data_IF_171662506500
#
_entry.id   IF_171662506500
#
_cell.length_a   1.000
_cell.length_b   1.000
_cell.length_c   1.000
_cell.angle_alpha   90.00
_cell.angle_beta   90.00
_cell.angle_gamma   90.00
#
_symmetry.space_group_name_H-M   'P 1'
#
loop_
_entity.id
_entity.type
_entity.pdbx_description
1 polymer ?
#
# COMPACT_ATOMS: atom_id res chain seq x y z
N UNK A 1 12.52 12.29 2.63
CA UNK A 1 12.81 12.88 4.38
C UNK A 1 12.48 11.93 4.90
N UNK A 2 13.49 11.88 6.16
CA UNK A 2 13.50 11.33 7.09
C UNK A 2 12.79 12.35 8.49
N UNK A 3 11.48 11.72 9.38
CA UNK A 3 10.89 12.36 10.15
C UNK A 3 11.48 12.92 11.65
N UNK A 4 11.75 13.27 12.14
CA UNK A 4 12.70 13.56 13.16
C UNK A 4 11.63 12.91 14.18
N UNK A 5 12.70 12.44 15.17
CA UNK A 5 11.72 11.95 16.66
C UNK A 5 10.71 11.24 16.72
N UNK A 6 10.79 10.43 15.45
CA UNK A 6 10.16 9.38 15.03
C UNK A 6 9.86 8.43 16.29
N UNK A 7 8.46 7.92 16.72
CA UNK A 7 8.12 7.15 18.33
C UNK A 7 8.85 5.72 17.58
N UNK A 8 9.45 5.46 19.11
CA UNK A 8 10.40 4.24 18.77
C UNK A 8 9.32 2.99 19.12
N UNK A 9 8.13 3.54 19.82
CA UNK A 9 7.02 2.35 19.81
C UNK A 9 6.23 2.08 18.49
N UNK A 10 6.28 2.71 17.78
CA UNK A 10 5.38 2.91 16.36
C UNK A 10 6.41 1.91 14.92
N UNK A 11 8.18 2.34 15.69
CA UNK A 11 8.96 1.60 14.73
C UNK A 11 8.58 0.56 15.03
N UNK A 12 8.96 0.29 16.31
CA UNK A 12 8.73 -0.98 16.83
C UNK A 12 7.74 -1.83 16.43
N UNK A 13 6.51 -1.29 16.51
CA UNK A 13 5.00 -2.11 15.40
C UNK A 13 5.14 -2.37 14.16
N UNK A 14 5.72 -1.59 13.74
CA UNK A 14 5.76 -1.47 12.57
C UNK A 14 6.75 -2.87 11.73
N UNK A 15 8.00 -2.89 12.82
CA UNK A 15 8.64 -4.08 12.16
C UNK A 15 8.19 -5.51 12.86
N UNK A 16 7.54 -5.28 14.29
CA UNK A 16 7.10 -6.48 14.77
C UNK A 16 6.15 -7.51 14.17
N UNK A 17 5.13 -6.10 13.23
CA UNK A 17 4.25 -6.93 12.08
C UNK A 17 4.85 -7.56 11.36
N UNK A 18 5.69 -7.16 10.68
CA UNK A 18 6.66 -7.39 9.31
C UNK A 18 7.79 -9.07 10.03
N UNK A 19 8.17 -8.84 11.12
CA UNK A 19 9.44 -9.59 11.52
C UNK A 19 8.93 -10.13 13.09
N UNK A 20 7.42 -10.81 12.80
CA UNK A 20 7.13 -11.50 14.86
C UNK A 20 7.86 -12.32 15.29
N UNK A 21 9.12 -12.86 14.71
CA UNK A 21 10.02 -13.91 15.50
C UNK A 21 11.10 -12.90 16.17
N UNK A 22 11.51 -11.39 16.27
CA UNK A 22 12.16 -10.37 16.48
C UNK A 22 11.39 -10.04 17.97
N UNK A 23 9.73 -10.19 18.05
CA UNK A 23 9.57 -8.88 19.07
C UNK A 23 8.24 -9.95 19.44
N UNK A 24 8.47 -11.29 20.33
CA UNK A 24 6.95 -11.90 20.74
C UNK A 24 6.07 -11.36 21.56
N UNK A 25 6.60 -9.82 22.23
CA UNK A 25 5.69 -9.49 23.22
C UNK A 25 4.80 -8.50 22.76
N UNK A 26 4.96 -7.87 21.45
CA UNK A 26 4.36 -6.89 20.19
C UNK A 26 3.31 -7.46 19.80
N UNK A 27 2.66 -6.90 19.29
CA UNK A 27 1.09 -7.24 18.31
C UNK A 27 2.16 -7.50 17.26
N UNK A 28 1.77 -8.92 16.41
CA UNK A 28 2.61 -8.85 15.31
C UNK A 28 1.19 -9.56 14.12
N UNK A 29 1.78 -9.80 13.08
CA UNK A 29 1.43 -10.05 12.41
C UNK A 29 0.75 -11.66 12.32
N UNK A 30 -0.62 -12.10 12.13
CA UNK A 30 -1.13 -13.27 12.43
C UNK A 30 -1.84 -14.40 11.51
N UNK A 31 -1.65 -13.82 10.38
CA UNK A 31 -1.91 -14.71 9.05
C UNK A 31 -1.26 -14.43 8.06
N UNK A 32 -0.68 -15.84 7.44
CA UNK A 32 0.36 -16.41 6.60
C UNK A 32 0.08 -15.16 5.36
N UNK A 33 1.35 -14.40 4.74
CA UNK A 33 1.49 -13.86 3.83
C UNK A 33 1.04 -14.47 2.36
N UNK A 34 0.35 -13.78 1.51
CA UNK A 34 -0.33 -14.61 0.15
C UNK A 34 -1.79 -15.40 0.26
N UNK A 35 -2.00 -15.73 1.78
CA UNK A 35 -3.92 -15.85 2.25
C UNK A 35 -4.55 -15.04 1.96
N UNK A 36 -5.99 -15.30 1.92
CA UNK A 36 -7.08 -13.80 1.55
C UNK A 36 -7.23 -13.31 2.62
N UNK A 37 -6.86 -13.97 4.21
CA UNK A 37 -6.59 -13.41 5.51
C UNK A 37 -5.35 -12.82 5.67
N UNK A 38 -4.03 -13.09 5.38
CA UNK A 38 -3.25 -12.52 5.34
C UNK A 38 -3.44 -11.20 4.28
N UNK A 39 -3.72 -11.06 3.57
CA UNK A 39 -3.88 -9.66 2.66
C UNK A 39 -5.08 -8.92 3.34
N UNK A 40 -5.84 -9.35 3.80
CA UNK A 40 -7.14 -8.44 4.02
C UNK A 40 -5.77 -7.85 5.74
N UNK A 41 -5.32 -8.51 6.39
CA UNK A 41 -4.81 -7.82 7.05
C UNK A 41 -3.79 -6.90 7.06
N UNK A 42 -2.87 -7.25 6.07
CA UNK A 42 -2.02 -5.61 5.33
C UNK A 42 -2.69 -4.78 5.12
N UNK A 43 -3.79 -4.76 4.70
CA UNK A 43 -4.53 -3.64 4.53
C UNK A 43 -5.19 -2.94 5.50
N UNK A 44 -5.34 -3.75 6.42
CA UNK A 44 -5.86 -3.29 7.68
C UNK A 44 -4.95 -2.71 8.69
N UNK A 45 -3.63 -3.47 8.72
CA UNK A 45 -2.90 -2.72 9.35
C UNK A 45 -1.99 -1.80 9.05
N UNK A 46 -2.11 -1.80 8.05
CA UNK A 46 -0.81 -0.02 7.47
C UNK A 46 -1.77 1.00 7.29
N UNK A 47 -3.41 0.40 6.59
CA UNK A 47 -4.73 1.44 7.17
C UNK A 47 -4.84 2.12 8.77
N UNK A 48 -4.24 1.58 9.53
CA UNK A 48 -4.44 1.83 10.88
C UNK A 48 -3.17 2.45 11.64
N UNK A 49 -1.86 1.92 11.11
CA UNK A 49 -0.28 1.77 11.35
C UNK A 49 -0.58 3.73 10.73
N UNK A 50 -0.91 3.96 9.89
CA UNK A 50 -0.83 5.17 9.34
C UNK A 50 -1.72 5.99 9.89
N UNK A 51 -2.59 5.71 10.16
CA UNK A 51 -3.37 6.82 10.75
C UNK A 51 -2.77 6.66 12.43
N UNK A 52 -2.15 6.21 13.29
CA UNK A 52 -1.80 6.44 14.67
C UNK A 52 -0.49 7.09 14.12
N UNK A 53 0.39 7.40 13.13
CA UNK A 53 1.52 7.73 13.23
C UNK A 53 0.45 9.12 13.21
N UNK A 54 -0.38 9.44 12.18
CA UNK A 54 -0.92 11.01 11.90
C UNK A 54 -1.46 11.50 13.31
N UNK A 55 -1.93 10.56 13.87
CA UNK A 55 -2.29 11.19 15.23
C UNK A 55 -1.23 11.59 16.22
N UNK A 56 0.06 11.02 16.18
CA UNK A 56 1.15 11.57 16.72
C UNK A 56 1.66 12.43 15.95
N UNK A 57 2.06 12.74 14.74
CA UNK A 57 2.62 13.37 14.01
C UNK A 57 2.29 15.14 14.03
N UNK A 58 0.61 14.33 13.27
CA UNK A 58 -0.34 15.75 13.20
C UNK A 58 0.08 17.05 14.81
N UNK A 59 0.14 16.20 15.99
CA UNK A 59 0.94 16.74 17.63
C UNK A 59 2.35 17.64 17.37
N UNK A 60 3.32 17.52 16.75
CA UNK A 60 4.31 18.26 17.04
C UNK A 60 5.06 19.67 16.82
N UNK A 61 5.54 19.77 16.92
CA UNK A 61 6.07 21.42 17.12
C UNK A 61 6.44 21.64 15.65
N UNK A 62 5.63 22.14 14.52
CA UNK A 62 6.09 22.34 13.10
C UNK A 62 5.70 21.38 12.39
N UNK A 63 4.86 20.28 12.68
CA UNK A 63 4.33 19.18 11.70
C UNK A 63 3.76 20.01 10.38
N UNK A 64 4.23 19.51 9.27
CA UNK A 64 3.65 19.94 8.18
C UNK A 64 2.66 18.81 7.57
N UNK A 65 1.72 18.74 7.73
CA UNK A 65 0.48 17.59 7.14
C UNK A 65 0.71 17.23 5.96
N UNK A 66 1.22 17.97 4.92
CA UNK A 66 1.22 17.39 3.60
C UNK A 66 2.84 17.10 2.90
N UNK A 67 3.38 16.60 4.36
CA UNK A 67 4.60 15.07 4.06
C UNK A 67 3.95 14.22 3.70
N UNK A 68 3.16 13.43 5.12
CA UNK A 68 2.11 12.37 5.72
C UNK A 68 1.41 12.30 4.80
N UNK A 69 0.69 13.39 4.09
CA UNK A 69 -0.86 13.12 3.29
C UNK A 69 -0.57 12.47 2.37
N UNK A 70 -1.22 11.30 1.78
CA UNK A 70 -1.70 10.31 1.12
C UNK A 70 -1.91 11.26 -0.43
N UNK A 71 -0.56 11.18 -1.08
CA UNK A 71 -0.94 12.49 -2.45
C UNK A 71 -0.93 11.25 -3.64
N UNK A 72 -0.28 10.25 -3.55
CA UNK A 72 -0.23 9.25 -4.56
C UNK A 72 -1.30 9.06 -5.00
N UNK A 73 -2.14 8.87 -6.15
CA UNK A 73 -3.13 8.41 -7.06
C UNK A 73 -2.94 7.78 -8.14
N UNK A 74 -1.24 7.67 -8.19
CA UNK A 74 -0.60 6.87 -9.29
C UNK A 74 0.66 6.45 -8.93
N UNK A 75 1.21 5.68 -9.59
CA UNK A 75 2.53 5.63 -9.35
C UNK A 75 3.44 6.59 -10.10
N UNK A 76 4.48 7.12 -9.28
CA UNK A 76 5.39 8.31 -9.62
C UNK A 76 5.84 7.60 -11.32
N UNK A 77 6.08 8.91 -12.56
CA UNK A 77 6.42 8.90 -13.61
C UNK A 77 8.34 8.71 -13.26
N UNK A 78 8.84 8.75 -12.41
CA UNK A 78 10.10 8.73 -11.88
C UNK A 78 10.68 7.20 -11.38
N UNK A 79 9.37 6.97 -10.63
CA UNK A 79 9.72 4.96 -10.62
C UNK A 79 9.54 4.39 -11.47
N UNK A 80 9.25 4.73 -12.80
CA UNK A 80 8.77 3.95 -13.66
C UNK A 80 9.72 3.79 -15.01
N UNK A 81 11.06 3.12 -14.30
CA UNK A 81 12.65 3.70 -15.07
C UNK A 81 13.14 1.56 -15.49
N UNK A 82 14.03 1.47 -16.37
CA UNK A 82 14.67 0.51 -16.55
C UNK A 82 15.89 0.53 -16.20
N UNK A 83 16.78 -0.29 -15.61
CA UNK A 83 17.85 -0.81 -15.27
C UNK A 83 18.06 0.17 -14.25
N UNK A 84 17.38 -0.31 -13.22
CA UNK A 84 17.31 0.52 -11.44
C UNK A 84 17.43 -0.98 -10.99
N UNK A 85 18.83 -0.93 -10.01
CA UNK A 85 19.53 -1.86 -9.64
C UNK A 85 19.49 -1.30 -8.12
N UNK A 86 19.01 -2.37 -7.26
CA UNK A 86 19.57 -2.41 -5.72
C UNK A 86 20.56 -3.25 -5.24
N UNK A 87 20.97 -2.96 -3.93
CA UNK A 87 21.68 -4.41 -3.09
C UNK A 87 20.45 -4.92 -2.04
N UNK A 88 20.34 -5.91 -2.23
CA UNK A 88 19.76 -6.52 -0.93
C UNK A 88 20.49 -6.54 0.32
N UNK A 89 19.84 -6.76 1.61
CA UNK A 89 20.16 -7.59 2.66
C UNK A 89 21.48 -8.34 2.49
N UNK A 90 21.96 -8.97 1.90
CA UNK A 90 23.27 -10.34 1.67
C UNK A 90 23.90 -9.47 0.70
N UNK A 91 23.79 -8.36 0.19
CA UNK A 91 24.36 -7.41 -0.88
C UNK A 91 24.58 -8.20 -2.05
N UNK A 92 23.68 -8.84 -2.63
CA UNK A 92 23.34 -9.09 -4.33
C UNK A 92 22.84 -8.36 -4.56
N UNK A 93 22.89 -7.56 -6.21
CA UNK A 93 22.58 -7.00 -7.07
C UNK A 93 21.11 -7.45 -7.85
N UNK A 94 20.03 -6.72 -6.85
CA UNK A 94 18.77 -7.09 -7.37
C UNK A 94 18.26 -6.20 -8.30
N UNK A 95 17.72 -6.41 -9.48
CA UNK A 95 16.64 -5.62 -10.34
C UNK A 95 15.52 -5.52 -9.86
N UNK A 96 15.50 -4.27 -9.47
CA UNK A 96 13.56 -3.48 -8.90
C UNK A 96 13.33 -2.37 -10.50
N UNK A 97 13.93 -2.63 -11.26
CA UNK A 97 13.18 -1.70 -12.67
C UNK A 97 11.68 -1.64 -12.58
N UNK A 98 10.99 -0.82 -13.58
CA UNK A 98 9.97 -0.98 -13.90
C UNK A 98 9.60 -2.08 -15.03
N UNK A 99 8.64 -2.86 -15.15
CA UNK A 99 8.29 -3.83 -15.93
C UNK A 99 6.61 -4.15 -16.27
N UNK A 100 6.62 -5.05 -17.60
CA UNK A 100 5.56 -5.00 -18.39
C UNK A 100 4.41 -5.95 -17.00
N UNK A 101 4.85 -6.11 -16.38
CA UNK A 101 3.53 -6.90 -15.33
C UNK A 101 3.65 -6.06 -13.97
N UNK A 102 4.29 -4.88 -13.78
CA UNK A 102 4.17 -3.94 -13.13
C UNK A 102 3.19 -2.85 -13.91
N UNK A 103 3.24 -2.47 -14.97
CA UNK A 103 2.52 -1.67 -15.77
C UNK A 103 1.40 -2.09 -15.79
N UNK A 104 0.85 -3.88 -16.17
CA UNK A 104 -0.14 -4.61 -16.23
C UNK A 104 -0.97 -4.74 -14.91
N UNK A 105 -0.54 -4.51 -13.61
CA UNK A 105 -0.94 -4.57 -12.25
C UNK A 105 -1.13 -3.25 -12.42
N UNK A 106 -0.48 -2.27 -12.36
CA UNK A 106 -0.83 -0.72 -12.02
C UNK A 106 -2.30 -0.50 -12.66
N UNK A 107 -2.59 -0.68 -14.11
CA UNK A 107 -3.75 -0.86 -15.20
C UNK A 107 -4.90 -1.28 -14.13
N UNK A 108 -4.60 -2.59 -13.88
CA UNK A 108 -5.66 -3.69 -13.18
C UNK A 108 -6.59 -2.99 -11.43
N UNK A 109 -5.03 -1.86 -10.96
CA UNK A 109 -5.47 -1.57 -9.95
C UNK A 109 -6.57 -0.16 -9.81
N UNK A 110 -5.88 0.65 -11.07
CA UNK A 110 -6.48 2.01 -11.11
C UNK A 110 -7.95 1.99 -11.14
N UNK A 111 -8.35 0.72 -12.24
CA UNK A 111 -9.62 0.57 -12.93
C UNK A 111 -10.63 0.07 -11.74
N UNK A 112 -10.04 -0.55 -10.58
CA UNK A 112 -10.77 -1.40 -9.73
C UNK A 112 -10.93 -2.69 -10.39
N UNK A 113 -10.37 -3.17 -10.98
CA UNK A 113 -10.65 -4.09 -11.83
C UNK A 113 -10.18 -5.28 -11.41
N UNK A 114 -9.16 -5.62 -10.29
CA UNK A 114 -8.92 -7.19 -9.69
C UNK A 114 -9.85 -7.75 -9.78
N UNK A 115 -9.59 -9.16 -10.96
CA UNK A 115 -10.40 -10.15 -11.20
C UNK A 115 -11.03 -11.33 -10.25
N UNK A 116 -10.77 -10.60 -8.93
CA UNK A 116 -10.64 -11.10 -7.33
C UNK A 116 -11.74 -11.05 -6.98
N UNK A 117 -13.22 -11.06 -7.48
CA UNK A 117 -14.25 -11.09 -7.15
C UNK A 117 -14.65 -12.58 -7.39
N UNK A 118 -15.05 -12.99 -6.27
CA UNK A 118 -16.00 -14.50 -5.88
C UNK A 118 -17.14 -14.16 -5.75
N UNK A 119 -18.23 -14.67 -5.76
CA UNK A 119 -19.47 -14.82 -4.95
C UNK A 119 -20.67 -13.28 -4.88
N UNK A 120 -21.91 -13.86 -4.55
CA UNK A 120 -22.99 -12.69 -4.04
C UNK A 120 -22.80 -11.93 -3.06
N UNK A 121 -22.17 -10.58 -2.99
CA UNK A 121 -22.96 -9.52 -1.97
C UNK A 121 -23.30 -9.33 -0.26
N UNK A 122 -22.40 -10.95 -0.17
CA UNK A 122 -22.38 -11.42 1.47
C UNK A 122 -21.06 -10.62 2.06
N UNK A 123 -21.22 -10.22 3.29
CA UNK A 123 -20.10 -9.87 4.23
C UNK A 123 -18.60 -10.41 4.05
N UNK A 124 -18.66 -11.85 4.34
CA UNK A 124 -17.75 -13.05 4.33
C UNK A 124 -16.99 -12.83 2.97
N UNK A 125 -18.03 -12.76 1.46
CA UNK A 125 -17.50 -12.57 0.16
C UNK A 125 -16.69 -11.39 0.27
N UNK A 126 -17.21 -10.84 0.65
CA UNK A 126 -16.56 -9.04 0.71
C UNK A 126 -15.21 -8.96 1.07
N UNK A 127 -15.18 -9.81 2.75
CA UNK A 127 -13.72 -9.41 3.16
C UNK A 127 -12.71 -10.68 2.34
N UNK A 128 -13.26 -11.69 1.97
CA UNK A 128 -12.40 -12.82 1.24
C UNK A 128 -11.99 -12.28 -0.48
N UNK A 129 -12.53 -11.07 -1.09
CA UNK A 129 -12.09 -10.24 -1.97
C UNK A 129 -11.50 -9.14 -1.61
N UNK A 130 -11.49 -8.55 -0.72
CA UNK A 130 -10.49 -7.57 -0.06
C UNK A 130 -9.01 -8.25 0.24
N UNK A 131 -9.52 -9.39 1.12
CA UNK A 131 -8.07 -10.14 1.03
C UNK A 131 -7.07 -10.60 0.22
N UNK A 132 -7.72 -10.69 -1.34
CA UNK A 132 -7.41 -11.15 -2.34
C UNK A 132 -6.20 -9.90 -2.73
N UNK A 133 -7.48 -8.65 -3.06
CA UNK A 133 -6.91 -7.48 -3.47
C UNK A 133 -5.69 -7.46 -2.54
N UNK A 134 -5.72 -7.29 -1.14
CA UNK A 134 -4.02 -6.86 -0.35
C UNK A 134 -3.14 -7.83 -0.54
N UNK A 135 -3.43 -9.62 -0.64
CA UNK A 135 -2.37 -10.59 -1.20
C UNK A 135 -1.49 -9.94 -2.62
N UNK A 136 -2.48 -9.58 -3.39
CA UNK A 136 -1.85 -9.27 -4.84
C UNK A 136 -1.04 -7.66 -4.89
N UNK A 137 -1.57 -6.95 -4.09
CA UNK A 137 -0.99 -5.59 -3.73
C UNK A 137 0.72 -5.75 -2.89
N UNK A 138 -0.01 -6.39 -2.43
CA UNK A 138 1.32 -6.73 -0.90
C UNK A 138 2.51 -7.65 -1.47
N UNK A 139 2.30 -8.79 -2.49
CA UNK A 139 2.97 -9.69 -3.14
C UNK A 139 3.59 -9.28 -4.59
N UNK A 140 2.82 -7.69 -5.20
CA UNK A 140 2.98 -7.11 -6.20
C UNK A 140 3.42 -6.03 -6.40
N UNK A 141 2.87 -4.83 -6.43
CA UNK A 141 3.49 -3.35 -6.54
C UNK A 141 3.94 -3.32 -5.41
N UNK A 142 3.62 -3.90 -4.36
CA UNK A 142 4.32 -3.17 -3.15
C UNK A 142 5.78 -3.44 -2.54
N UNK A 143 6.49 -4.19 -3.25
CA UNK A 143 7.75 -4.14 -2.91
C UNK A 143 8.69 -3.19 -3.68
N UNK A 144 8.24 -3.21 -5.14
CA UNK A 144 8.19 -2.96 -5.97
C UNK A 144 8.61 -1.40 -5.40
N UNK A 145 7.31 -0.53 -5.22
CA UNK A 145 7.57 0.59 -4.76
C UNK A 145 8.11 0.96 -3.47
N UNK A 146 8.74 0.25 -2.43
CA UNK A 146 9.40 0.14 -1.83
C UNK A 146 10.97 0.10 -2.22
N UNK A 147 11.30 -0.74 -2.97
CA UNK A 147 12.44 -0.83 -3.10
C UNK A 147 13.19 0.25 -4.70
N UNK A 148 12.08 0.65 -5.25
CA UNK A 148 12.51 1.54 -6.84
C UNK A 148 12.63 3.29 -5.84
N UNK A 149 11.88 3.28 -5.10
CA UNK A 149 11.57 4.81 -3.99
C UNK A 149 13.16 4.49 -3.63
N UNK A 150 13.13 3.41 -2.60
CA UNK A 150 14.51 3.71 -1.90
C UNK A 150 16.09 3.94 -2.88
N UNK A 151 15.96 3.33 -4.18
CA UNK A 151 16.82 4.19 -5.08
C UNK A 151 16.91 5.30 -5.71
N UNK A 152 15.88 6.06 -6.41
CA UNK A 152 15.23 6.99 -6.96
C UNK A 152 15.15 8.12 -6.09
N UNK A 153 14.94 7.64 -4.95
CA UNK A 153 15.34 9.09 -4.02
C UNK A 153 16.07 9.16 -3.00
N UNK A 154 17.18 8.29 -3.11
CA UNK A 154 18.14 7.89 -2.53
C UNK A 154 17.67 7.73 -1.33
N UNK A 155 16.95 7.09 -0.52
CA UNK A 155 16.95 6.85 0.36
C UNK A 155 16.55 5.23 1.15
N UNK A 156 18.16 4.74 1.41
CA UNK A 156 17.45 3.48 1.92
C UNK A 156 16.89 2.47 2.72
N UNK A 157 16.44 3.79 3.60
CA UNK A 157 14.78 2.83 4.63
C UNK A 157 14.14 2.42 4.43
N UNK A 158 13.65 3.19 3.51
CA UNK A 158 12.09 2.97 2.79
C UNK A 158 12.26 1.38 2.31
N UNK A 159 13.09 0.85 1.97
CA UNK A 159 13.05 -0.75 1.83
C UNK A 159 13.63 -1.88 2.78
N UNK A 160 13.34 -0.96 4.22
CA UNK A 160 13.45 -1.62 5.36
C UNK A 160 12.50 -1.89 6.30
N UNK A 161 12.03 -2.74 7.08
CA UNK A 161 11.59 -2.75 8.18
C UNK A 161 10.97 -1.24 9.42
N UNK A 162 11.78 -0.07 8.96
CA UNK A 162 11.87 1.22 9.46
C UNK A 162 11.21 1.87 8.64
N UNK A 163 10.95 1.33 7.24
CA UNK A 163 10.54 2.38 6.35
C UNK A 163 9.31 3.21 6.85
N UNK A 164 8.48 3.29 7.77
CA UNK A 164 7.63 4.19 8.83
C UNK A 164 8.68 5.75 8.87
N UNK A 165 9.28 5.60 8.91
CA UNK A 165 10.32 6.97 9.32
C UNK A 165 10.85 8.09 8.12
N UNK A 166 10.67 7.22 7.04
CA UNK A 166 10.46 8.10 6.51
C UNK A 166 9.04 8.48 5.64
N UNK A 167 9.11 9.98 5.15
CA UNK A 167 7.87 10.70 4.75
C UNK A 167 7.31 9.71 3.08
N UNK A 168 7.98 8.73 2.58
CA UNK A 168 7.95 8.29 1.74
C UNK A 168 7.06 7.05 1.71
N UNK A 169 7.21 6.90 2.86
CA UNK A 169 6.36 5.60 3.47
C UNK A 169 4.86 5.69 3.03
N UNK A 170 4.70 6.90 3.38
CA UNK A 170 2.95 7.47 3.31
C UNK A 170 2.45 7.81 2.34
N UNK A 171 3.81 7.90 1.22
CA UNK A 171 2.80 8.44 -0.21
C UNK A 171 2.62 6.91 -0.41
N UNK A 172 3.46 5.54 -0.24
CA UNK A 172 3.65 4.92 -0.55
C UNK A 172 1.79 4.02 0.00
N UNK A 173 1.95 3.93 0.97
CA UNK A 173 1.09 3.25 1.76
C UNK A 173 -0.60 4.52 1.20
N UNK A 174 -0.30 5.55 1.01
CA UNK A 174 -1.09 6.66 0.32
C UNK A 174 -2.11 5.67 -0.87
N UNK A 175 -0.61 5.18 -1.40
CA UNK A 175 -1.45 4.67 -3.23
C UNK A 175 -1.94 3.49 -2.61
N UNK A 176 -1.21 2.40 -1.93
CA UNK A 176 -2.21 1.51 -1.34
C UNK A 176 -3.42 1.41 -0.98
N UNK A 177 -4.07 2.80 0.12
CA UNK A 177 -5.10 3.10 0.54
C UNK A 177 -6.18 3.91 -0.66
N UNK A 178 -5.60 4.26 -1.93
CA UNK A 178 -6.36 4.97 -2.50
C UNK A 178 -6.50 3.74 -3.67
N UNK A 179 -6.02 2.43 -3.72
CA UNK A 179 -6.84 1.58 -4.89
C UNK A 179 -7.43 0.69 -3.75
N UNK A 180 -7.62 0.74 -2.57
CA UNK A 180 -8.46 -0.27 -1.73
C UNK A 180 -9.86 0.64 -2.24
N UNK A 181 -9.73 2.34 -1.86
CA UNK A 181 -10.76 2.70 -2.04
C UNK A 181 -11.40 2.51 -3.15
N UNK A 182 -10.78 2.50 -4.38
CA UNK A 182 -11.01 2.43 -5.43
C UNK A 182 -11.65 1.23 -5.44
N UNK A 183 -11.26 -0.06 -5.38
CA UNK A 183 -11.78 -1.14 -6.05
C UNK A 183 -13.18 -1.47 -4.78
N UNK A 184 -13.30 -0.79 -3.05
CA UNK A 184 -14.19 -0.82 -2.37
C UNK A 184 -15.36 -0.18 -2.84
N UNK A 185 -15.18 1.20 -3.62
CA UNK A 185 -16.25 1.86 -4.73
C UNK A 185 -16.40 1.32 -5.78
N UNK A 186 -15.82 0.82 -6.41
CA UNK A 186 -15.93 -0.13 -7.56
C UNK A 186 -17.11 -1.33 -7.28
N UNK A 187 -17.17 -2.08 -6.45
CA UNK A 187 -17.77 -3.36 -5.78
C UNK A 187 -18.95 -2.43 -5.50
N UNK A 188 -18.95 -1.73 -4.97
CA UNK A 188 -20.30 -0.72 -4.20
C UNK A 188 -20.94 -0.80 -5.59
N UNK A 189 -20.29 -0.12 -6.58
CA UNK A 189 -21.65 0.51 -7.44
C UNK A 189 -22.14 -0.53 -8.47
N UNK A 190 -20.88 -2.14 -8.83
CA UNK A 190 -21.60 -3.15 -9.49
C UNK A 190 -23.25 -3.96 -8.49
N UNK A 191 -23.14 -3.03 -7.26
CA UNK A 191 -24.26 -4.09 -7.01
C UNK A 191 -25.70 -2.89 -6.79
N UNK A 192 -25.18 -1.96 -7.67
CA UNK A 192 -26.89 -1.08 -7.29
C UNK A 192 -27.36 -1.20 -8.48
N UNK A 193 -28.62 -0.60 -8.32
CA UNK A 193 -29.51 -0.64 -9.90
C UNK A 193 -28.55 0.36 -11.08
N UNK A 194 -28.56 -0.89 -11.98
CA UNK A 194 -28.23 -0.41 -13.65
C UNK A 194 -27.99 1.86 -13.99
N UNK A 195 -29.61 1.83 -13.64
CA UNK A 195 -29.57 3.38 -13.75
C UNK A 195 -28.71 4.23 -12.76
N UNK A 196 -28.15 4.10 -11.93
CA UNK A 196 -27.17 4.63 -11.01
C UNK A 196 -26.18 4.07 -11.26
N UNK A 197 -25.92 2.73 -11.61
CA UNK A 197 -24.11 2.48 -12.27
C UNK A 197 -23.51 3.78 -13.44
N UNK A 198 -25.01 4.07 -13.69
CA UNK A 198 -24.45 4.88 -15.10
C UNK A 198 -24.08 6.60 -14.82
N UNK A 199 -24.41 6.64 -13.74
CA UNK A 199 -23.97 8.43 -12.83
C UNK A 199 -23.06 7.77 -12.54
N UNK A 200 -22.17 6.81 -12.28
CA UNK A 200 -20.92 7.06 -11.57
C UNK A 200 -19.73 6.04 -13.02
N UNK A 201 -20.30 6.02 -14.39
CA UNK A 201 -19.41 5.38 -15.28
C UNK A 201 -18.89 6.87 -15.56
N UNK A 202 -16.93 6.44 -15.41
CA UNK A 202 -16.25 7.95 -15.66
C UNK A 202 -16.49 8.08 -17.95
N UNK A 203 -16.86 7.15 -18.57
CA UNK A 203 -17.00 7.70 -19.60
C UNK A 203 -18.20 8.95 -19.66
N UNK A 204 -19.15 9.50 -18.99
CA UNK A 204 -20.03 10.30 -19.01
C UNK A 204 -20.08 11.60 -18.05
N UNK A 205 -18.69 11.40 -17.42
CA UNK A 205 -18.53 12.52 -16.80
C UNK A 205 -18.04 13.46 -18.11
N UNK A 206 -18.48 14.29 -18.84
CA UNK A 206 -18.50 14.89 -19.82
C UNK A 206 -17.59 16.43 -19.34
N UNK A 207 -16.23 16.93 -19.78
CA UNK A 207 -15.49 18.36 -19.63
C UNK A 207 -17.05 19.23 -18.74
#
# INVERSE_FOLDING_TARGET
MIIPNFPEDLAQLHHAWHKPEDYPNLPTRKFQIGTDEGGLEFLVFHRNFTALVHQWYDKQPNADPNLLAPSWTAIPTELKVQGLFMRDDKGNLVDVSWNDQHASDAERLIHGKPDMVLGKGDLRTSLVNAGRLGTFIELGLHPFLHNASSVVYNEPIIASFHSPQSTWFYKIHGLVQFWWDLWELSNRIKFMPPNIQDIFNPRVIKH
#
